data_IF_137824507897
#
_entry.id   IF_137824507897
#
_cell.length_a   1.000
_cell.length_b   1.000
_cell.length_c   1.000
_cell.angle_alpha   90.00
_cell.angle_beta   90.00
_cell.angle_gamma   90.00
#
_symmetry.space_group_name_H-M   'P 1'
#
loop_
_entity.id
_entity.type
_entity.pdbx_description
1 polymer ?
#
# COMPACT_ATOMS: atom_id res chain seq x y z
N UNK A 1 -1.11 2.76 -22.06
CA UNK A 1 -1.50 3.75 -23.03
C UNK A 1 -3.25 3.55 -22.39
N UNK A 2 -3.01 5.09 -21.69
CA UNK A 2 -4.02 5.10 -20.98
C UNK A 2 -5.11 5.45 -21.84
N UNK A 3 -6.34 4.61 -21.77
CA UNK A 3 -8.11 4.89 -22.45
C UNK A 3 -8.44 6.20 -21.56
N UNK A 4 -8.43 7.27 -21.98
CA UNK A 4 -9.16 8.02 -21.60
C UNK A 4 -10.46 8.15 -21.74
N UNK A 5 -11.10 7.51 -20.29
CA UNK A 5 -12.50 7.45 -20.63
C UNK A 5 -13.20 9.28 -20.38
N UNK A 6 -13.66 9.37 -21.64
CA UNK A 6 -14.26 10.97 -22.03
C UNK A 6 -15.14 11.01 -21.04
N UNK A 7 -15.54 11.57 -20.04
CA UNK A 7 -16.84 11.89 -19.41
C UNK A 7 -16.86 13.09 -19.49
N UNK A 8 -18.57 13.52 -20.27
CA UNK A 8 -18.43 14.55 -20.68
C UNK A 8 -18.46 16.37 -20.26
N UNK A 9 -17.82 16.51 -20.43
CA UNK A 9 -17.02 17.96 -20.18
C UNK A 9 -18.58 18.93 -19.28
N UNK A 10 -19.91 18.55 -19.85
CA UNK A 10 -21.18 19.27 -19.44
C UNK A 10 -21.72 18.27 -18.27
N UNK A 11 -21.93 17.23 -18.41
CA UNK A 11 -21.76 16.42 -17.37
C UNK A 11 -21.16 16.67 -15.75
N UNK A 12 -20.26 17.02 -15.90
CA UNK A 12 -19.34 17.83 -15.17
C UNK A 12 -19.54 19.02 -14.60
N UNK A 13 -20.04 19.51 -15.12
CA UNK A 13 -20.53 21.02 -14.71
C UNK A 13 -21.84 21.48 -14.15
N UNK A 14 -22.52 20.34 -14.48
CA UNK A 14 -24.64 19.86 -13.80
C UNK A 14 -23.92 18.61 -12.79
N UNK A 15 -23.10 18.44 -12.77
CA UNK A 15 -22.56 17.45 -11.47
C UNK A 15 -21.84 18.21 -10.07
N UNK A 16 -20.86 19.22 -10.70
CA UNK A 16 -20.42 20.00 -9.61
C UNK A 16 -19.87 19.12 -8.49
N UNK A 17 -19.30 17.69 -8.93
CA UNK A 17 -18.72 16.85 -7.73
C UNK A 17 -19.73 16.12 -6.70
N UNK A 18 -21.06 16.98 -6.77
CA UNK A 18 -21.57 16.38 -5.97
C UNK A 18 -23.11 15.46 -5.71
N UNK A 19 -23.50 15.34 -7.25
CA UNK A 19 -24.62 13.95 -7.53
C UNK A 19 -23.76 13.11 -8.06
N UNK A 20 -22.38 12.27 -8.63
CA UNK A 20 -21.92 11.56 -8.95
C UNK A 20 -22.63 11.32 -10.42
N UNK A 21 -23.20 12.34 -11.33
CA UNK A 21 -23.78 11.87 -12.91
C UNK A 21 -22.51 11.22 -13.14
N UNK A 22 -21.66 11.07 -13.58
CA UNK A 22 -20.62 9.92 -14.39
C UNK A 22 -20.49 8.67 -13.71
N UNK A 23 -21.12 8.34 -12.58
CA UNK A 23 -21.46 6.85 -12.48
C UNK A 23 -19.85 6.20 -11.87
N UNK A 24 -18.93 7.39 -12.03
CA UNK A 24 -17.70 6.75 -10.79
C UNK A 24 -18.02 6.85 -9.37
N UNK A 25 -16.88 6.22 -8.85
CA UNK A 25 -17.19 5.42 -7.75
C UNK A 25 -16.45 6.66 -6.61
N UNK A 26 -15.80 7.67 -7.29
CA UNK A 26 -15.31 8.91 -6.77
C UNK A 26 -15.16 10.09 -7.47
N UNK A 27 -15.32 11.12 -6.92
CA UNK A 27 -15.08 12.55 -8.31
C UNK A 27 -13.60 13.25 -8.46
N UNK A 28 -12.49 12.53 -9.89
CA UNK A 28 -11.23 12.42 -9.64
C UNK A 28 -11.14 14.30 -9.67
N UNK A 29 -11.76 15.17 -10.14
CA UNK A 29 -11.64 16.43 -10.21
C UNK A 29 -11.67 16.91 -9.01
N UNK A 30 -12.58 16.67 -7.56
CA UNK A 30 -12.58 17.05 -6.22
C UNK A 30 -11.10 16.31 -5.36
N UNK A 31 -10.93 15.62 -5.92
CA UNK A 31 -9.90 14.79 -5.49
C UNK A 31 -8.53 14.92 -5.34
N UNK A 32 -8.50 15.25 -7.00
CA UNK A 32 -7.19 16.33 -7.80
C UNK A 32 -7.21 17.53 -7.25
N UNK A 33 -8.10 18.32 -6.86
CA UNK A 33 -8.63 19.39 -6.79
C UNK A 33 -8.03 19.86 -5.33
N UNK A 34 -8.62 18.61 -4.20
CA UNK A 34 -8.29 18.90 -2.26
C UNK A 34 -6.53 18.54 -2.40
N UNK A 35 -5.68 17.51 -3.27
CA UNK A 35 -4.14 17.55 -3.25
C UNK A 35 -3.62 18.46 -3.70
N UNK A 36 -4.18 18.79 -4.81
CA UNK A 36 -3.26 20.05 -5.22
C UNK A 36 -3.53 21.61 -4.07
N UNK A 37 -4.76 22.00 -3.46
CA UNK A 37 -4.58 22.45 -2.61
C UNK A 37 -3.74 22.63 -1.58
N UNK A 38 -3.71 21.55 -0.82
CA UNK A 38 -2.10 21.15 0.34
C UNK A 38 -0.85 21.03 -0.57
N UNK A 39 -0.77 20.70 -1.71
CA UNK A 39 0.04 21.36 -2.17
C UNK A 39 0.82 22.29 -3.02
N UNK A 40 -0.21 23.48 -2.60
CA UNK A 40 0.28 24.75 -3.33
C UNK A 40 1.19 25.34 -2.52
N UNK A 41 1.42 24.94 -1.21
CA UNK A 41 2.83 25.48 -1.03
C UNK A 41 4.31 25.24 -0.74
N UNK A 42 4.42 23.90 -2.04
CA UNK A 42 5.74 23.48 -1.92
C UNK A 42 5.87 23.51 -3.65
N UNK A 43 4.74 23.24 -4.71
CA UNK A 43 5.19 23.01 -5.58
C UNK A 43 6.28 24.23 -6.46
N UNK A 44 6.94 24.79 -6.27
CA UNK A 44 7.97 25.86 -6.24
C UNK A 44 8.61 26.02 -5.29
N UNK A 45 9.37 25.13 -4.14
CA UNK A 45 10.04 25.45 -3.85
C UNK A 45 11.03 23.98 -3.98
N UNK A 46 12.41 24.03 -3.55
CA UNK A 46 13.19 23.02 -3.08
C UNK A 46 13.23 21.98 -2.18
N UNK A 47 12.85 22.43 -0.60
CA UNK A 47 12.45 22.44 0.51
C UNK A 47 10.94 21.87 1.13
N UNK A 48 11.04 20.96 1.52
CA UNK A 48 9.78 20.53 1.60
C UNK A 48 9.91 20.03 3.37
N UNK A 49 8.92 20.07 4.46
CA UNK A 49 8.91 20.01 5.45
C UNK A 49 7.47 19.21 5.71
N UNK A 50 7.36 18.34 6.39
CA UNK A 50 5.83 18.13 7.46
C UNK A 50 5.97 16.63 8.33
N UNK A 51 5.06 16.14 8.57
CA UNK A 51 4.89 14.99 9.52
C UNK A 51 4.81 13.79 8.41
N UNK A 52 6.27 12.79 8.19
CA UNK A 52 5.45 11.92 7.09
C UNK A 52 5.05 10.65 7.72
N UNK A 53 3.52 9.83 7.85
CA UNK A 53 3.26 8.58 8.16
C UNK A 53 3.45 7.49 7.81
N UNK A 54 5.49 7.70 8.38
CA UNK A 54 6.48 6.96 8.19
C UNK A 54 6.74 6.18 6.85
N UNK A 55 6.27 7.42 5.72
CA UNK A 55 5.73 6.90 4.53
C UNK A 55 7.15 7.07 3.65
N UNK A 56 7.34 5.62 2.78
CA UNK A 56 8.79 5.09 1.88
C UNK A 56 8.12 4.82 0.74
N UNK A 57 8.89 5.09 -0.09
CA UNK A 57 8.46 3.92 -1.40
C UNK A 57 9.95 3.48 -1.94
N UNK A 58 9.78 2.28 -2.48
CA UNK A 58 11.44 1.38 -3.24
C UNK A 58 10.62 1.14 -4.72
N UNK A 59 11.33 1.56 -5.97
CA UNK A 59 10.36 1.36 -6.72
C UNK A 59 11.18 -0.14 -7.31
N UNK A 60 10.19 -0.90 -8.69
CA UNK A 60 10.84 -2.16 -9.24
C UNK A 60 11.86 -1.94 -10.14
N UNK A 61 11.81 -0.50 -11.15
CA UNK A 61 12.15 -0.44 -12.60
C UNK A 61 14.01 -0.36 -12.01
N UNK A 62 14.71 -0.81 -12.92
CA UNK A 62 16.39 -0.43 -12.61
C UNK A 62 17.33 -1.32 -11.79
N UNK A 63 16.10 -2.45 -11.56
CA UNK A 63 16.85 -3.56 -10.47
C UNK A 63 18.39 -4.05 -11.12
N UNK A 64 19.05 -4.19 -9.86
CA UNK A 64 19.32 -3.74 -8.60
C UNK A 64 19.86 -2.35 -8.00
N UNK A 65 19.74 -1.53 -9.52
CA UNK A 65 19.43 -0.20 -8.66
C UNK A 65 18.00 0.69 -9.01
N UNK A 66 17.58 0.74 -7.63
CA UNK A 66 16.04 0.87 -7.91
C UNK A 66 16.11 2.77 -7.53
N UNK A 67 15.04 2.79 -7.52
CA UNK A 67 14.29 4.58 -6.81
C UNK A 67 14.22 4.28 -5.54
N UNK A 68 14.99 4.99 -4.72
CA UNK A 68 14.04 5.36 -2.99
C UNK A 68 14.14 6.30 -2.35
N UNK A 69 13.39 6.26 -1.57
CA UNK A 69 13.07 7.47 -0.89
C UNK A 69 11.74 7.78 0.09
N UNK A 70 11.93 8.46 0.53
CA UNK A 70 10.59 9.23 1.97
C UNK A 70 9.46 9.58 0.97
N UNK A 71 8.39 9.46 2.03
CA UNK A 71 7.08 10.37 1.11
C UNK A 71 6.33 11.15 2.41
N UNK A 72 6.27 12.63 2.23
CA UNK A 72 5.72 13.41 3.06
C UNK A 72 5.03 13.94 2.45
N UNK A 73 3.56 15.03 3.31
CA UNK A 73 3.01 15.50 3.26
C UNK A 73 3.50 17.06 3.43
N UNK A 74 3.18 18.36 2.60
CA UNK A 74 3.86 19.57 3.20
C UNK A 74 3.31 20.12 4.23
N UNK A 75 2.72 19.50 5.48
CA UNK A 75 1.93 19.73 6.64
C UNK A 75 2.60 19.05 7.64
N UNK A 76 1.89 19.57 8.88
CA UNK A 76 2.53 19.27 10.30
C UNK A 76 1.47 18.39 11.29
N UNK A 77 1.42 17.70 11.71
CA UNK A 77 0.66 17.31 12.42
C UNK A 77 0.33 15.58 12.79
N UNK A 78 -0.79 14.64 12.59
CA UNK A 78 -1.31 13.67 12.36
C UNK A 78 -1.61 13.16 11.10
N UNK A 79 -0.54 12.61 10.58
CA UNK A 79 -0.83 12.10 9.19
C UNK A 79 -0.88 11.08 9.21
N UNK A 80 -1.35 9.85 9.69
CA UNK A 80 -1.24 8.58 10.31
C UNK A 80 -1.88 7.93 9.06
N UNK A 81 -3.30 8.58 8.59
CA UNK A 81 -4.21 8.59 8.11
C UNK A 81 -3.82 8.22 6.16
N UNK A 82 -2.83 9.14 6.03
CA UNK A 82 -2.16 8.63 4.55
C UNK A 82 -1.67 7.86 4.27
N UNK A 83 -0.79 7.02 4.81
CA UNK A 83 -0.42 5.48 4.68
C UNK A 83 -0.74 4.39 5.46
N UNK A 84 -1.97 4.44 6.04
CA UNK A 84 -2.41 3.23 6.58
C UNK A 84 -3.41 2.99 6.48
N UNK A 85 -3.75 2.10 5.26
CA UNK A 85 -5.02 1.51 4.68
C UNK A 85 -5.68 0.88 5.68
N UNK A 86 -5.43 0.24 6.56
CA UNK A 86 -6.19 -0.52 7.97
C UNK A 86 -7.63 0.60 8.74
N UNK A 87 -6.77 1.96 8.22
CA UNK A 87 -8.36 2.67 8.85
C UNK A 87 -8.96 3.19 7.68
N UNK A 88 -9.14 3.12 6.61
CA UNK A 88 -9.66 3.77 5.39
C UNK A 88 -10.89 3.15 5.01
N UNK A 89 -11.65 2.02 5.38
CA UNK A 89 -12.66 1.17 5.35
C UNK A 89 -14.59 2.08 5.18
N UNK A 90 -13.97 3.38 6.66
CA UNK A 90 -15.24 4.35 6.41
C UNK A 90 -14.84 5.36 6.21
N UNK A 91 -13.62 5.73 5.00
CA UNK A 91 -13.26 7.09 4.45
C UNK A 91 -14.08 7.11 2.99
N UNK A 92 -14.04 8.06 2.52
CA UNK A 92 -14.24 8.53 1.53
C UNK A 92 -13.17 8.10 0.35
N UNK A 93 -13.36 7.80 -0.66
CA UNK A 93 -12.75 7.50 -1.74
C UNK A 93 -11.50 9.14 -2.30
N UNK A 94 -12.56 10.06 -2.46
CA UNK A 94 -11.45 11.31 -2.89
C UNK A 94 -10.91 11.93 -1.49
N UNK A 95 -10.92 11.22 -0.25
CA UNK A 95 -10.17 11.76 0.52
C UNK A 95 -8.81 10.81 0.76
N UNK A 96 -9.16 9.54 0.52
CA UNK A 96 -8.48 8.67 0.22
C UNK A 96 -6.78 9.11 -0.52
N UNK A 97 -7.43 9.62 -2.04
CA UNK A 97 -7.19 9.68 -3.63
C UNK A 97 -6.10 11.32 -2.77
N UNK A 98 -7.16 12.08 -1.92
CA UNK A 98 -6.27 13.39 -1.78
C UNK A 98 -5.06 13.31 -0.49
N UNK A 99 -5.17 12.35 0.17
CA UNK A 99 -4.09 12.32 1.23
C UNK A 99 -3.51 11.69 0.55
N UNK A 100 -3.06 10.80 -0.08
CA UNK A 100 -1.92 10.06 -1.14
C UNK A 100 -1.18 10.73 -2.18
N UNK A 101 -2.18 11.26 -2.92
CA UNK A 101 -2.04 12.51 -3.80
C UNK A 101 -1.23 13.40 -3.26
N UNK A 102 -0.97 13.93 -1.60
CA UNK A 102 -0.22 14.80 -1.09
C UNK A 102 1.07 14.67 -0.54
N UNK A 103 1.11 13.64 -0.75
CA UNK A 103 2.31 12.66 -0.46
C UNK A 103 3.82 13.01 -1.35
N UNK A 104 4.40 13.88 -1.22
CA UNK A 104 5.51 14.34 -1.97
C UNK A 104 6.69 12.95 -2.01
N UNK A 105 6.78 12.16 -2.91
CA UNK A 105 7.83 11.17 -2.98
C UNK A 105 9.21 11.92 -3.43
N UNK A 106 9.83 11.89 -2.53
CA UNK A 106 11.17 12.36 -2.86
C UNK A 106 12.29 11.09 -2.85
N UNK A 107 13.07 10.90 -3.96
CA UNK A 107 13.75 9.80 -4.49
C UNK A 107 14.69 10.08 -5.29
N UNK A 108 15.74 8.53 -5.11
CA UNK A 108 17.15 8.50 -5.71
C UNK A 108 17.51 7.58 -6.16
N UNK A 109 18.31 7.12 -7.08
CA UNK A 109 19.26 5.97 -7.16
C UNK A 109 19.71 5.56 -5.81
N UNK A 110 19.51 4.26 -5.83
CA UNK A 110 20.41 3.23 -4.58
C UNK A 110 20.23 1.62 -5.32
N UNK A 111 21.43 1.34 -4.78
CA UNK A 111 21.82 -0.09 -5.31
C UNK A 111 20.67 -0.85 -3.96
N UNK A 112 20.06 -1.86 -4.02
CA UNK A 112 19.58 -2.21 -3.43
C UNK A 112 20.17 -3.49 -2.62
N UNK A 113 21.37 -3.74 -2.54
CA UNK A 113 22.17 -4.20 -1.45
C UNK A 113 22.78 -3.71 -0.57
N UNK A 114 22.81 -2.06 -0.81
CA UNK A 114 23.69 -1.41 -0.16
C UNK A 114 22.81 -0.34 1.30
N UNK A 115 22.62 -2.01 1.83
CA UNK A 115 21.11 -1.25 3.14
C UNK A 115 22.21 -0.59 4.19
N UNK A 116 23.07 -0.63 4.03
CA UNK A 116 24.33 0.31 5.09
C UNK A 116 24.96 1.42 5.08
N UNK A 117 23.80 2.01 3.59
CA UNK A 117 24.34 3.66 2.87
C UNK A 117 23.71 4.12 4.30
N UNK A 118 24.29 5.46 4.73
CA UNK A 118 23.68 6.47 5.70
C UNK A 118 22.55 6.94 5.19
N UNK A 119 21.57 6.87 3.72
CA UNK A 119 20.74 7.37 3.07
C UNK A 119 19.39 6.29 3.52
N UNK A 120 20.13 5.02 3.37
CA UNK A 120 19.18 3.82 3.74
C UNK A 120 18.81 3.45 4.71
N UNK A 121 19.85 4.08 5.62
CA UNK A 121 19.70 4.16 7.03
C UNK A 121 18.59 5.35 7.42
N UNK A 122 19.16 6.28 7.03
CA UNK A 122 17.95 7.34 7.35
C UNK A 122 16.17 6.75 6.69
N UNK A 123 15.98 6.39 6.20
CA UNK A 123 15.12 5.27 5.38
C UNK A 123 14.88 4.34 6.11
N UNK A 124 15.49 3.81 6.80
CA UNK A 124 15.11 2.44 7.97
C UNK A 124 15.18 3.66 9.17
N UNK A 125 15.23 4.16 9.74
CA UNK A 125 14.99 5.16 11.27
C UNK A 125 13.88 6.06 11.08
N UNK A 126 13.55 6.35 9.67
CA UNK A 126 12.38 6.59 9.45
C UNK A 126 11.04 5.81 9.35
N UNK A 127 11.17 4.86 9.26
CA UNK A 127 9.58 3.48 9.33
C UNK A 127 10.24 2.52 10.77
N UNK A 128 11.11 2.87 11.27
CA UNK A 128 11.06 2.27 12.82
C UNK A 128 10.03 3.15 13.62
N UNK A 129 9.71 4.82 13.40
CA UNK A 129 8.48 4.82 14.17
C UNK A 129 7.38 4.29 13.24
N UNK A 130 6.17 4.12 14.25
CA UNK A 130 4.77 3.77 14.57
C UNK A 130 3.95 5.21 13.48
N UNK A 131 4.52 6.07 14.46
CA UNK A 131 3.81 7.39 14.64
C UNK A 131 4.03 8.31 13.31
N UNK A 132 3.40 9.45 13.11
CA UNK A 132 4.15 10.54 12.03
C UNK A 132 5.19 11.43 12.39
N UNK A 133 6.05 11.28 11.92
CA UNK A 133 7.37 11.89 11.91
C UNK A 133 8.08 13.21 11.06
N UNK A 134 8.17 14.41 11.69
CA UNK A 134 8.66 15.86 10.99
C UNK A 134 9.80 14.93 10.43
N UNK A 135 9.82 15.51 9.21
CA UNK A 135 11.05 15.66 8.45
C UNK A 135 11.10 16.44 7.45
N UNK A 136 12.67 17.42 6.63
CA UNK A 136 13.18 18.06 6.30
C UNK A 136 13.25 17.51 4.94
N UNK A 137 12.70 17.83 3.66
CA UNK A 137 13.68 17.29 2.48
C UNK A 137 14.07 18.39 1.69
N UNK A 138 15.28 17.82 1.42
CA UNK A 138 16.10 18.94 0.26
C UNK A 138 15.66 17.92 -1.40
N UNK A 139 15.09 19.03 -2.32
CA UNK A 139 14.74 18.29 -3.34
C UNK A 139 15.94 18.81 -4.44
N UNK A 140 16.82 18.19 -5.16
CA UNK A 140 17.14 18.63 -6.47
C UNK A 140 16.40 19.90 -7.69
N UNK A 141 15.19 19.70 -7.60
CA UNK A 141 14.50 20.28 -8.46
C UNK A 141 13.15 20.45 -7.74
N UNK A 142 12.05 21.61 -7.96
CA UNK A 142 10.92 21.36 -7.38
C UNK A 142 9.63 19.92 -7.87
N UNK A 143 9.29 19.33 -7.08
CA UNK A 143 8.09 18.50 -7.43
C UNK A 143 7.07 18.98 -8.60
N UNK A 144 6.72 18.14 -9.70
CA UNK A 144 5.82 18.38 -10.54
C UNK A 144 4.27 17.98 -9.81
N UNK A 145 3.61 18.86 -9.85
CA UNK A 145 2.64 18.70 -9.72
C UNK A 145 1.08 17.73 -10.29
N UNK A 146 1.69 16.39 -10.37
CA UNK A 146 1.49 15.58 -10.94
C UNK A 146 1.18 14.20 -10.25
N UNK A 147 -0.36 14.35 -10.08
CA UNK A 147 -1.10 12.39 -9.16
C UNK A 147 -0.82 11.74 -9.88
N UNK A 148 0.14 10.71 -9.63
CA UNK A 148 0.11 9.37 -10.52
C UNK A 148 -1.11 8.68 -9.86
N UNK A 149 -2.55 8.62 -10.83
CA UNK A 149 -3.16 7.61 -10.52
C UNK A 149 -2.91 6.35 -11.61
N UNK A 150 -2.53 4.92 -10.75
CA UNK A 150 -2.04 3.72 -11.38
C UNK A 150 -2.98 2.54 -10.79
N UNK A 151 -3.50 1.86 -11.81
CA UNK A 151 -4.21 0.32 -11.86
C UNK A 151 -3.61 -0.92 -10.89
N UNK A 152 -2.41 -0.36 -10.86
CA UNK A 152 -1.22 -1.27 -10.08
C UNK A 152 -0.56 -0.77 -8.71
N UNK A 153 -0.55 0.66 -8.68
CA UNK A 153 -0.26 1.03 -7.27
C UNK A 153 -1.07 2.03 -7.05
N UNK A 154 -1.16 1.92 -5.70
CA UNK A 154 -1.92 3.03 -4.68
C UNK A 154 -1.99 4.79 -5.44
N UNK A 155 -2.90 5.73 -5.30
CA UNK A 155 -2.70 6.90 -5.77
C UNK A 155 -0.98 7.37 -5.50
N UNK A 156 -0.23 7.90 -5.98
CA UNK A 156 1.24 8.49 -5.88
C UNK A 156 1.25 10.08 -6.08
N UNK A 157 1.61 10.40 -4.79
CA UNK A 157 1.40 12.01 -5.18
C UNK A 157 2.90 12.09 -6.25
N UNK A 158 3.02 13.97 -6.37
CA UNK A 158 4.24 14.64 -6.70
C UNK A 158 5.90 13.63 -6.36
N UNK A 159 6.62 14.11 -7.14
CA UNK A 159 7.48 12.96 -7.37
C UNK A 159 8.78 14.08 -7.54
N UNK A 160 9.80 13.75 -6.84
CA UNK A 160 10.79 14.89 -7.33
C UNK A 160 12.12 13.96 -6.73
N UNK A 161 13.02 14.66 -7.51
CA UNK A 161 14.94 13.49 -7.03
C UNK A 161 15.56 14.23 -5.67
N UNK A 162 15.79 13.55 -4.57
CA UNK A 162 16.01 14.07 -3.58
C UNK A 162 17.62 14.50 -3.35
N UNK A 163 18.15 15.41 -2.76
CA UNK A 163 19.19 15.40 -2.28
C UNK A 163 19.48 14.80 -1.31
N UNK A 164 18.70 15.72 -0.27
CA UNK A 164 19.10 14.68 1.50
C UNK A 164 17.93 14.95 1.93
N UNK A 165 17.79 14.45 3.32
CA UNK A 165 16.45 14.51 3.85
C UNK A 165 16.95 13.96 5.05
N UNK A 166 16.06 14.55 6.37
CA UNK A 166 16.37 14.43 7.85
C UNK A 166 15.16 14.61 8.40
N UNK A 167 15.57 13.46 9.58
CA UNK A 167 14.81 13.31 10.83
C UNK A 167 14.58 14.38 11.77
N UNK A 168 13.64 15.70 11.64
CA UNK A 168 13.82 16.57 12.67
C UNK A 168 13.36 15.91 14.26
N UNK A 169 12.16 15.06 14.34
CA UNK A 169 11.24 14.76 15.60
C UNK A 169 11.46 12.97 15.75
N UNK A 170 12.42 12.46 16.58
CA UNK A 170 12.49 11.10 17.05
C UNK A 170 11.22 11.00 17.99
N UNK A 171 10.41 9.88 17.57
CA UNK A 171 9.26 9.42 18.29
C UNK A 171 9.68 7.84 18.91
N UNK A 172 9.18 7.80 20.22
CA UNK A 172 9.67 6.27 20.66
C UNK A 172 9.41 5.33 19.96
N UNK A 173 10.09 4.53 19.65
CA UNK A 173 9.74 3.18 18.52
C UNK A 173 9.20 2.34 19.50
N UNK A 174 8.19 1.40 18.52
CA UNK A 174 8.00 -0.06 19.14
C UNK A 174 8.94 -0.85 19.78
N UNK A 175 8.68 -0.76 21.05
CA UNK A 175 9.98 -1.99 21.90
C UNK A 175 10.06 -3.16 20.69
N UNK A 176 9.07 -3.75 20.35
CA UNK A 176 9.24 -5.11 19.50
C UNK A 176 9.82 -4.69 18.06
N UNK A 177 9.87 -3.73 17.89
CA UNK A 177 10.17 -3.23 16.46
C UNK A 177 12.12 -2.62 16.52
N UNK A 178 12.11 -2.32 17.68
CA UNK A 178 13.48 -2.18 17.82
C UNK A 178 14.43 -3.72 17.73
N UNK A 179 13.63 -4.63 19.25
CA UNK A 179 14.53 -5.81 19.10
C UNK A 179 14.22 -6.59 17.76
N UNK A 180 13.54 -6.91 16.96
CA UNK A 180 13.57 -7.20 15.94
C UNK A 180 14.78 -6.62 14.69
N UNK A 181 14.60 -5.60 14.89
CA UNK A 181 15.48 -4.74 13.47
C UNK A 181 17.05 -4.84 14.15
N UNK A 182 17.68 -4.88 15.55
CA UNK A 182 18.71 -5.23 15.85
C UNK A 182 18.92 -6.29 16.10
N UNK A 183 18.00 -7.65 15.65
CA UNK A 183 18.29 -8.65 15.84
C UNK A 183 18.57 -9.48 14.18
N UNK A 184 20.26 -9.05 13.95
CA UNK A 184 20.81 -9.33 13.08
C UNK A 184 20.81 -11.24 12.35
N UNK A 185 20.43 -12.03 13.12
CA UNK A 185 20.35 -13.78 13.24
C UNK A 185 18.74 -13.93 12.82
N UNK A 186 17.88 -13.12 13.22
CA UNK A 186 16.49 -13.14 12.81
C UNK A 186 16.10 -13.49 11.24
N UNK A 187 15.53 -14.24 10.60
CA UNK A 187 15.00 -14.63 9.67
C UNK A 187 13.91 -13.38 9.18
N UNK A 188 13.76 -13.42 7.85
CA UNK A 188 12.88 -11.55 7.49
C UNK A 188 11.58 -12.94 7.80
N UNK A 189 11.54 -14.02 7.75
CA UNK A 189 9.56 -14.53 8.43
C UNK A 189 9.08 -14.74 9.59
N UNK A 190 10.26 -15.49 10.28
CA UNK A 190 10.13 -14.73 11.68
C UNK A 190 10.30 -13.08 12.44
N UNK A 191 10.77 -12.54 12.06
CA UNK A 191 10.51 -11.05 11.66
C UNK A 191 8.93 -10.87 11.60
N UNK A 192 8.55 -10.94 10.29
CA UNK A 192 7.33 -10.55 10.36
C UNK A 192 6.19 -11.03 11.16
N UNK A 193 6.35 -12.04 11.05
CA UNK A 193 5.24 -12.72 12.22
C UNK A 193 5.08 -12.74 13.38
N UNK A 194 6.43 -12.58 14.85
CA UNK A 194 6.98 -11.63 15.25
C UNK A 194 6.27 -10.38 15.47
N UNK A 195 6.51 -9.85 14.47
CA UNK A 195 5.99 -8.27 14.29
C UNK A 195 4.70 -8.10 14.79
N UNK A 196 3.56 -8.87 13.51
CA UNK A 196 1.98 -9.60 13.28
C UNK A 196 1.40 -9.69 15.32
N UNK A 197 2.50 -10.68 15.18
CA UNK A 197 1.72 -11.29 16.59
C UNK A 197 2.04 -10.32 17.85
N UNK A 198 2.89 -9.19 17.45
CA UNK A 198 2.60 -7.93 18.30
C UNK A 198 2.15 -7.39 18.04
N UNK A 199 0.55 -6.72 17.11
CA UNK A 199 0.03 -6.40 16.11
C UNK A 199 0.28 -5.08 15.87
N UNK A 200 1.42 -5.22 15.36
CA UNK A 200 2.28 -3.90 14.35
C UNK A 200 0.95 -4.33 13.10
N UNK A 201 0.48 -3.45 12.58
CA UNK A 201 -0.13 -3.18 11.47
C UNK A 201 0.76 -4.04 10.08
N UNK A 202 -0.06 -4.41 9.74
CA UNK A 202 0.56 -5.38 8.41
C UNK A 202 1.05 -4.31 7.22
N UNK A 203 0.49 -3.24 6.86
CA UNK A 203 1.11 -1.95 6.02
C UNK A 203 2.34 -1.39 6.93
N UNK A 204 2.64 -1.33 7.95
CA UNK A 204 3.85 -1.09 8.61
C UNK A 204 4.91 -2.05 8.30
N UNK A 205 4.37 -3.69 8.73
CA UNK A 205 5.09 -4.79 8.43
C UNK A 205 6.21 -4.35 7.30
N UNK A 206 5.16 -4.43 6.28
CA UNK A 206 5.72 -4.43 4.47
C UNK A 206 6.42 -3.00 4.42
N UNK A 207 6.21 -2.10 5.23
CA UNK A 207 7.24 -0.56 5.06
C UNK A 207 8.61 -0.97 5.88
N UNK A 208 8.29 -1.82 7.11
CA UNK A 208 10.16 -2.40 7.48
C UNK A 208 10.81 -3.28 6.78
N UNK A 209 10.17 -4.25 5.77
CA UNK A 209 10.04 -5.13 5.04
C UNK A 209 10.82 -4.35 3.36
N UNK A 210 10.42 -3.41 3.11
CA UNK A 210 10.57 -2.62 1.59
C UNK A 210 11.77 -2.16 1.63
N UNK A 211 12.29 -1.16 3.25
CA UNK A 211 13.39 -0.32 3.60
C UNK A 211 14.58 -1.81 3.64
N UNK A 212 14.57 -2.83 3.93
CA UNK A 212 15.40 -4.37 4.35
C UNK A 212 16.02 -3.98 5.71
N UNK A 213 14.83 -3.44 6.77
CA UNK A 213 15.08 -3.34 8.44
C UNK A 213 15.08 -4.93 8.88
N UNK A 214 14.38 -5.97 8.01
CA UNK A 214 14.26 -7.45 8.27
C UNK A 214 14.97 -8.25 7.82
N UNK A 215 15.25 -9.23 8.66
CA UNK A 215 15.62 -10.47 8.61
C UNK A 215 17.55 -10.47 8.56
N UNK A 216 18.16 -11.48 8.26
CA UNK A 216 19.48 -11.39 9.12
C UNK A 216 20.17 -10.83 7.79
N UNK A 217 21.39 -10.11 8.87
CA UNK A 217 22.32 -8.98 8.40
C UNK A 217 22.90 -9.30 6.85
N UNK A 218 23.48 -10.55 6.67
CA UNK A 218 23.54 -10.67 5.43
C UNK A 218 23.06 -10.66 3.77
N UNK A 219 21.54 -10.41 4.20
CA UNK A 219 20.55 -11.17 3.45
C UNK A 219 19.72 -9.99 3.29
N UNK A 220 19.92 -8.80 3.79
CA UNK A 220 19.13 -7.42 4.47
C UNK A 220 19.30 -6.75 2.46
N UNK A 221 18.07 -6.50 2.58
CA UNK A 221 18.54 -5.66 0.91
C UNK A 221 16.97 -4.66 0.56
N UNK A 222 17.14 -3.82 0.25
CA UNK A 222 15.59 -3.44 -0.15
C UNK A 222 14.77 -4.01 -0.88
N UNK A 223 13.67 -4.45 -0.74
CA UNK A 223 12.64 -5.06 -1.44
C UNK A 223 11.80 -4.07 -1.98
N UNK A 224 11.44 -4.39 -3.72
CA UNK A 224 10.39 -3.01 -4.35
C UNK A 224 8.99 -3.09 -3.48
N UNK A 225 8.96 -2.18 -3.21
CA UNK A 225 6.95 -2.10 -2.22
C UNK A 225 5.91 -2.97 -2.68
N UNK A 226 5.94 -3.33 -4.09
CA UNK A 226 5.01 -4.29 -4.61
C UNK A 226 5.64 -5.41 -4.22
N UNK A 227 6.56 -5.63 -4.15
CA UNK A 227 7.06 -6.91 -3.75
C UNK A 227 6.92 -7.53 -2.24
N UNK A 228 7.20 -6.30 -1.22
CA UNK A 228 7.21 -6.66 0.11
C UNK A 228 5.83 -6.38 0.45
N UNK A 229 4.84 -5.88 0.26
CA UNK A 229 3.49 -6.04 0.33
C UNK A 229 2.73 -7.54 -0.29
N UNK A 230 3.12 -7.97 -1.21
CA UNK A 230 2.90 -9.65 -1.53
C UNK A 230 3.59 -10.63 -0.71
N UNK A 231 4.88 -10.24 -0.40
CA UNK A 231 5.96 -11.01 0.40
C UNK A 231 5.47 -11.21 1.69
N UNK A 232 5.15 -10.16 2.52
CA UNK A 232 4.23 -10.02 3.57
C UNK A 232 2.95 -10.86 3.78
N UNK A 233 2.03 -10.54 2.98
CA UNK A 233 0.85 -10.78 2.75
C UNK A 233 1.16 -12.57 3.09
N UNK A 234 1.78 -13.17 1.72
CA UNK A 234 1.84 -14.70 1.97
C UNK A 234 2.70 -15.22 2.75
N UNK A 235 3.68 -14.56 3.80
CA UNK A 235 4.09 -15.01 5.02
C UNK A 235 3.25 -15.25 6.24
N UNK A 236 2.42 -14.28 5.82
CA UNK A 236 1.69 -14.10 7.08
C UNK A 236 0.25 -15.44 6.58
N UNK A 237 0.33 -15.28 5.83
CA UNK A 237 -0.98 -16.19 5.29
C UNK A 237 -0.63 -17.68 5.62
N UNK A 238 0.57 -17.89 4.91
CA UNK A 238 0.98 -19.67 5.65
C UNK A 238 1.02 -19.51 6.64
N UNK A 239 1.62 -18.36 7.59
CA UNK A 239 1.72 -18.87 9.09
C UNK A 239 0.37 -19.72 9.75
N UNK A 240 -0.18 -18.66 9.28
CA UNK A 240 -1.90 -19.08 9.84
C UNK A 240 -2.58 -20.08 9.22
N UNK A 241 -2.32 -20.78 8.24
CA UNK A 241 -3.07 -21.25 7.67
C UNK A 241 -2.33 -22.86 8.00
N UNK A 242 -1.24 -22.87 8.87
CA UNK A 242 -0.97 -23.67 9.53
C UNK A 242 -1.76 -24.42 11.21
N UNK A 243 -2.36 -23.41 11.63
CA UNK A 243 -3.53 -23.25 12.19
C UNK A 243 -4.73 -23.47 11.98
N UNK A 244 -5.20 -23.25 10.57
CA UNK A 244 -6.53 -23.03 10.18
C UNK A 244 -6.68 -24.53 9.48
N UNK A 245 -5.68 -24.90 9.00
CA UNK A 245 -5.98 -26.69 8.41
C UNK A 245 -6.16 -27.63 9.76
N UNK A 246 -5.87 -27.46 11.30
CA UNK A 246 -5.99 -27.95 12.32
C UNK A 246 -7.77 -28.30 12.47
N UNK A 247 -8.12 -26.80 12.34
CA UNK A 247 -9.51 -26.98 12.20
C UNK A 247 -10.64 -27.48 12.03
N UNK A 248 -11.36 -28.31 12.84
CA UNK A 248 -12.98 -29.11 12.82
C UNK A 248 -13.34 -28.45 11.51
N UNK A 249 -13.98 -28.92 10.50
CA UNK A 249 -14.86 -28.15 9.17
C UNK A 249 -16.46 -27.75 10.01
N UNK A 250 -16.31 -26.67 8.86
CA UNK A 250 -17.56 -25.63 9.68
C UNK A 250 -19.30 -26.53 9.51
N UNK A 251 -19.75 -26.32 10.45
CA UNK A 251 -21.44 -27.58 10.55
C UNK A 251 -22.40 -26.95 9.36
N UNK A 252 -22.29 -25.45 8.78
CA UNK A 252 -22.95 -24.87 7.79
C UNK A 252 -21.76 -23.75 6.68
N UNK A 253 -22.68 -23.32 5.75
CA UNK A 253 -21.93 -22.66 4.73
C UNK A 253 -22.59 -21.42 5.28
N UNK A 254 -21.43 -20.32 5.46
CA UNK A 254 -21.12 -19.00 5.87
C UNK A 254 -21.46 -17.87 4.23
N UNK A 255 -22.23 -17.43 4.09
CA UNK A 255 -22.10 -15.62 3.61
C UNK A 255 -22.08 -14.63 4.10
N UNK A 256 -20.77 -13.43 3.82
CA UNK A 256 -20.74 -12.56 4.12
C UNK A 256 -20.66 -11.66 2.77
N UNK A 257 -21.22 -10.65 3.16
CA UNK A 257 -21.23 -9.60 1.48
C UNK A 257 -21.23 -8.39 2.32
N UNK A 258 -20.41 -7.18 1.09
CA UNK A 258 -20.07 -5.96 2.35
C UNK A 258 -20.21 -5.11 0.54
N UNK A 259 -20.78 -3.78 0.63
CA UNK A 259 -20.67 -2.57 -0.72
C UNK A 259 -20.07 -1.95 -0.10
N UNK A 260 -18.81 -1.60 -0.77
CA UNK A 260 -18.12 -0.47 -0.49
C UNK A 260 -17.24 0.44 -2.00
N UNK A 261 -17.64 1.78 -1.26
CA UNK A 261 -17.00 2.13 -2.91
C UNK A 261 -17.62 1.84 -4.15
N UNK A 262 -18.64 1.50 -4.40
CA UNK A 262 -19.30 0.80 -5.63
C UNK A 262 -18.68 -0.68 -6.03
N UNK A 263 -18.49 -0.92 -4.67
CA UNK A 263 -17.72 -2.28 -5.13
C UNK A 263 -18.38 -3.29 -4.32
N UNK A 264 -18.79 -4.46 -4.75
CA UNK A 264 -19.89 -5.67 -4.36
C UNK A 264 -18.75 -6.42 -3.70
N UNK A 265 -18.40 -6.86 -2.39
CA UNK A 265 -17.39 -8.21 -1.69
C UNK A 265 -18.50 -9.00 -1.42
N UNK A 266 -18.33 -10.21 -2.00
CA UNK A 266 -18.82 -11.68 -1.45
C UNK A 266 -17.99 -12.79 -0.64
N UNK A 267 -17.74 -13.31 0.40
CA UNK A 267 -17.17 -14.25 1.04
C UNK A 267 -18.41 -15.54 1.04
N UNK A 268 -17.84 -16.26 0.66
CA UNK A 268 -18.57 -17.51 0.81
C UNK A 268 -17.68 -18.89 1.36
N UNK A 269 -18.09 -19.09 2.52
CA UNK A 269 -16.88 -20.03 3.54
C UNK A 269 -17.77 -21.50 3.02
N UNK A 270 -17.55 -22.67 3.11
CA UNK A 270 -18.05 -23.55 2.71
C UNK A 270 -17.66 -24.79 3.36
N UNK A 271 -18.53 -25.86 4.27
CA UNK A 271 -17.65 -26.70 4.54
C UNK A 271 -16.88 -27.91 3.87
N UNK A 272 -15.67 -28.12 4.40
CA UNK A 272 -14.27 -28.97 4.12
C UNK A 272 -13.34 -28.66 4.42
N UNK A 273 -11.94 -29.32 3.92
CA UNK A 273 -11.00 -28.91 3.89
C UNK A 273 -10.63 -27.67 3.02
N UNK A 274 -9.29 -26.92 3.53
CA UNK A 274 -8.64 -26.01 3.21
C UNK A 274 -8.68 -25.87 1.44
N UNK A 275 -9.35 -25.07 1.30
CA UNK A 275 -9.22 -24.79 -0.11
C UNK A 275 -9.52 -23.11 -0.67
N UNK A 276 -9.31 -22.34 -1.09
CA UNK A 276 -9.39 -20.71 -1.49
C UNK A 276 -9.38 -20.50 -3.01
N UNK A 277 -10.28 -19.87 -2.87
CA UNK A 277 -10.59 -19.15 -4.51
C UNK A 277 -11.32 -17.26 -4.54
N UNK A 278 -10.36 -16.66 -5.05
CA UNK A 278 -10.35 -15.47 -5.08
C UNK A 278 -10.94 -15.16 -6.84
N UNK A 279 -12.08 -13.76 -7.10
CA UNK A 279 -12.42 -13.77 -8.06
C UNK A 279 -12.85 -12.62 -8.27
N UNK A 280 -12.69 -11.89 -9.27
CA UNK A 280 -13.15 -10.24 -9.07
C UNK A 280 -14.12 -10.56 -10.82
N UNK A 281 -15.10 -10.21 -11.01
CA UNK A 281 -15.79 -9.46 -12.13
C UNK A 281 -15.62 -8.03 -12.32
N UNK A 282 -15.76 -7.76 -13.61
CA UNK A 282 -15.33 -7.09 -14.33
C UNK A 282 -16.64 -6.96 -15.24
N UNK A 283 -17.90 -5.53 -14.56
CA UNK A 283 -18.91 -5.51 -15.29
C UNK A 283 -19.04 -4.47 -16.52
N UNK A 284 -19.99 -4.68 -17.37
CA UNK A 284 -19.63 -3.83 -18.81
C UNK A 284 -19.51 -1.79 -17.88
N UNK A 285 -18.67 -1.45 -18.46
CA UNK A 285 -18.74 0.15 -18.63
C UNK A 285 -18.01 0.37 -17.12
N UNK A 286 -17.27 -0.52 -16.62
CA UNK A 286 -16.26 -0.21 -15.38
C UNK A 286 -14.88 0.43 -16.15
N UNK A 287 -14.21 0.46 -14.95
CA UNK A 287 -12.93 0.95 -15.28
C UNK A 287 -12.06 -0.04 -16.20
N UNK A 288 -12.25 -0.97 -16.12
CA UNK A 288 -11.50 -2.34 -16.51
C UNK A 288 -12.35 -3.14 -17.22
N UNK A 289 -13.34 -2.94 -17.83
CA UNK A 289 -14.34 -3.45 -18.68
C UNK A 289 -14.88 -2.18 -19.64
N UNK A 290 -14.61 -1.05 -20.02
CA UNK A 290 -15.32 0.04 -20.69
C UNK A 290 -16.59 -0.10 -21.71
N UNK A 291 -15.73 -1.32 -22.78
CA UNK A 291 -16.20 -1.11 -23.73
C UNK A 291 -16.68 -2.42 -24.31
N UNK A 292 -16.89 -3.76 -22.65
CA UNK A 292 -17.57 -5.11 -22.84
C UNK A 292 -18.60 -5.07 -23.09
N UNK A 293 -19.32 -5.66 -23.68
CA UNK A 293 -20.62 -6.03 -23.67
C UNK A 293 -21.20 -7.55 -22.54
N UNK A 294 -20.31 -8.12 -21.64
CA UNK A 294 -20.49 -9.06 -21.10
C UNK A 294 -19.40 -8.86 -20.12
N UNK A 295 -19.68 -9.49 -18.78
CA UNK A 295 -19.51 -9.68 -17.53
C UNK A 295 -17.65 -10.51 -18.07
N UNK A 296 -15.93 -9.81 -17.83
CA UNK A 296 -15.00 -10.18 -17.72
C UNK A 296 -14.89 -10.50 -16.52
N UNK A 297 -14.50 -12.42 -15.94
CA UNK A 297 -14.40 -12.68 -14.59
C UNK A 297 -13.21 -13.35 -14.62
N UNK A 298 -12.35 -12.93 -14.14
CA UNK A 298 -10.77 -13.03 -13.66
C UNK A 298 -10.49 -14.28 -12.39
N UNK A 299 -10.00 -15.18 -12.11
CA UNK A 299 -9.99 -15.98 -10.84
C UNK A 299 -8.82 -16.94 -10.64
N UNK A 300 -8.52 -17.00 -9.31
CA UNK A 300 -7.25 -17.32 -9.09
C UNK A 300 -7.76 -18.67 -7.68
N UNK A 301 -7.19 -19.86 -7.61
CA UNK A 301 -7.74 -20.81 -6.64
C UNK A 301 -6.54 -21.68 -6.15
N UNK A 302 -6.63 -22.03 -4.62
CA UNK A 302 -5.45 -23.31 -4.52
C UNK A 302 -6.83 -24.42 -3.37
N UNK A 303 -6.18 -25.50 -3.71
CA UNK A 303 -6.08 -26.73 -3.00
C UNK A 303 -5.24 -26.86 -1.74
N UNK A 304 -5.78 -27.88 -1.32
CA UNK A 304 -5.16 -28.10 0.61
C UNK A 304 -3.94 -27.94 0.41
N UNK A 305 -2.78 -28.37 -0.78
CA UNK A 305 -1.44 -28.07 -0.84
C UNK A 305 -0.60 -26.71 -1.05
N UNK A 306 -1.51 -25.84 -1.45
CA UNK A 306 -2.15 -24.30 -1.31
C UNK A 306 -0.97 -24.21 -3.35
N UNK A 307 -0.88 -23.24 -3.76
CA UNK A 307 -0.36 -22.57 -5.25
C UNK A 307 1.46 -23.02 -5.38
N UNK A 308 1.63 -22.96 -6.26
CA UNK A 308 3.71 -23.70 -7.13
C UNK A 308 3.30 -22.07 -7.20
N UNK A 309 2.31 -21.29 -8.13
CA UNK A 309 2.82 -20.34 -8.65
C UNK A 309 2.38 -18.70 -8.66
N UNK A 310 2.53 -17.85 -8.78
CA UNK A 310 2.15 -16.60 -8.58
C UNK A 310 0.70 -16.41 -9.37
N UNK A 311 -0.12 -16.09 -8.60
CA UNK A 311 -1.84 -15.65 -9.09
C UNK A 311 -1.71 -14.56 -10.13
N UNK A 312 -2.47 -15.00 -10.86
CA UNK A 312 -2.49 -14.12 -12.47
C UNK A 312 -3.49 -12.36 -12.13
N UNK A 313 -4.34 -12.72 -11.17
CA UNK A 313 -5.00 -11.21 -10.52
C UNK A 313 -3.89 -10.92 -9.45
N UNK A 314 -2.57 -11.35 -9.08
CA UNK A 314 -1.46 -10.78 -8.27
C UNK A 314 -2.28 -10.78 -6.61
N UNK A 315 -1.41 -9.51 -6.21
CA UNK A 315 -1.46 -9.14 -4.74
C UNK A 315 -3.03 -9.37 -4.25
N UNK A 316 -3.66 -8.84 -4.53
CA UNK A 316 -5.36 -9.33 -3.43
C UNK A 316 -5.34 -10.47 -3.27
N UNK A 317 -5.22 -11.49 -4.25
CA UNK A 317 -5.33 -13.09 -3.71
C UNK A 317 -4.80 -13.12 -2.17
N UNK A 318 -3.65 -13.07 -1.81
CA UNK A 318 -2.69 -13.02 -0.81
C UNK A 318 -3.21 -12.17 0.48
N UNK A 319 -3.62 -10.89 0.07
CA UNK A 319 -4.23 -10.07 1.22
C UNK A 319 -6.01 -10.78 1.18
N UNK A 320 -6.80 -10.73 0.66
CA UNK A 320 -8.01 -11.52 0.82
C UNK A 320 -7.97 -13.15 1.21
N UNK A 321 -6.84 -13.85 1.28
CA UNK A 321 -6.37 -15.18 1.91
C UNK A 321 -5.77 -15.16 3.32
N UNK A 322 -5.27 -14.03 3.51
CA UNK A 322 -4.42 -13.75 5.26
C UNK A 322 -6.16 -13.02 5.50
N UNK A 323 -7.02 -12.26 5.48
CA UNK A 323 -7.97 -11.49 5.83
C UNK A 323 -8.78 -13.09 6.30
N UNK A 324 -9.22 -14.17 4.98
CA UNK A 324 -10.06 -15.40 5.54
C UNK A 324 -9.23 -16.02 6.55
N UNK A 325 -8.06 -16.22 6.50
CA UNK A 325 -7.30 -16.83 7.21
C UNK A 325 -7.08 -15.84 8.66
N UNK A 326 -7.08 -14.97 9.08
CA UNK A 326 -7.84 -14.11 10.50
C UNK A 326 -8.66 -14.63 10.57
N UNK A 327 -9.85 -14.60 10.06
CA UNK A 327 -11.57 -14.56 10.64
C UNK A 327 -11.55 -16.39 10.86
N UNK A 328 -11.15 -17.13 10.22
CA UNK A 328 -11.04 -18.23 11.00
C UNK A 328 -10.39 -18.61 12.04
N UNK A 329 -9.39 -17.92 12.20
CA UNK A 329 -8.61 -18.25 13.77
C UNK A 329 -9.54 -17.68 14.78
#
# INVERSE_FOLDING_TARGET
MYVRDVVNSRLCVLCRGANRLCGRAYCPILARSMALMKLSRVVNTVNVEGSSPPSVFVGRIGYPKVLAGPATPPEHGNTSLYDLPELWLDIPLESIVAFRGSLIVARRPVNVYDVESRYVQTLQELVLSVDPVDIEITLRKPPRAEISLSDFEPPIGPRAPVKDFYIVSYRATHRVIEKVYSDTDLSAREAVVKLYESSIPVTHIQKLFSVGALGKKRSRRLVPTRYAITAVDVILSDHLLKRVRELPELDSVLLFTRSIHNNLFAAILIPGKWSFEWMEAWFPGSTWNPYGKEVVIEGDYELYKGRKSYPSIGGCYYASRLATAEYML
#
